data_IF_998234387505
#
_entry.id   IF_998234387505
#
_cell.length_a   1.000
_cell.length_b   1.000
_cell.length_c   1.000
_cell.angle_alpha   90.00
_cell.angle_beta   90.00
_cell.angle_gamma   90.00
#
_symmetry.space_group_name_H-M   'P 1'
#
loop_
_entity.id
_entity.type
_entity.pdbx_description
1 polymer ?
#
# COMPACT_ATOMS: atom_id res chain seq x y z
N UNK A 1 1.00 -16.90 5.01
CA UNK A 1 1.04 -16.33 3.93
C UNK A 1 2.39 -15.19 3.85
N UNK A 2 3.35 -15.39 2.71
CA UNK A 2 4.76 -14.77 2.66
C UNK A 2 4.96 -13.41 2.32
N UNK A 3 5.93 -12.60 2.23
CA UNK A 3 5.87 -11.14 1.63
C UNK A 3 5.90 -11.63 0.34
N UNK A 4 5.21 -10.59 -0.14
CA UNK A 4 5.63 -10.52 -2.25
C UNK A 4 6.78 -9.77 -2.25
N UNK A 5 7.44 -11.17 -2.89
CA UNK A 5 8.63 -10.12 -4.03
C UNK A 5 8.39 -9.73 -4.93
N UNK A 6 9.40 -8.69 -5.59
CA UNK A 6 8.84 -7.72 -6.94
C UNK A 6 8.55 -8.66 -8.06
N UNK A 7 9.48 -10.13 -7.98
CA UNK A 7 8.95 -10.81 -9.16
C UNK A 7 6.96 -11.64 -8.89
N UNK A 8 6.78 -11.54 -7.48
CA UNK A 8 5.34 -11.90 -7.13
C UNK A 8 4.60 -10.49 -7.97
N UNK A 9 4.91 -9.68 -7.51
CA UNK A 9 4.22 -8.28 -7.90
C UNK A 9 4.20 -7.94 -9.73
N UNK A 10 5.07 -8.39 -10.56
CA UNK A 10 5.18 -8.52 -11.60
C UNK A 10 4.20 -9.56 -12.45
N UNK A 11 4.48 -10.62 -12.14
CA UNK A 11 3.26 -11.78 -12.62
C UNK A 11 1.77 -11.29 -12.07
N UNK A 12 1.56 -10.30 -10.94
CA UNK A 12 0.10 -9.90 -10.85
C UNK A 12 0.02 -8.53 -11.83
N UNK A 13 1.01 -8.31 -12.39
CA UNK A 13 0.99 -7.15 -13.56
C UNK A 13 1.29 -5.88 -12.96
N UNK A 14 1.92 -5.55 -11.77
CA UNK A 14 2.57 -4.19 -11.22
C UNK A 14 3.98 -4.57 -11.84
N UNK A 15 4.63 -3.68 -13.12
CA UNK A 15 5.81 -3.94 -13.54
C UNK A 15 7.05 -2.86 -13.50
N UNK A 16 8.00 -3.44 -13.67
CA UNK A 16 9.12 -2.61 -13.39
C UNK A 16 9.63 -2.20 -11.66
N UNK A 17 9.91 -0.67 -11.98
CA UNK A 17 10.12 -0.48 -10.41
C UNK A 17 8.93 -0.32 -9.50
N UNK A 18 7.52 -0.34 -10.06
CA UNK A 18 6.40 -0.49 -9.09
C UNK A 18 6.38 -1.76 -7.90
N UNK A 19 6.63 -2.82 -8.54
CA UNK A 19 6.64 -3.87 -8.37
C UNK A 19 7.90 -4.09 -7.08
N UNK A 20 9.05 -3.33 -7.09
CA UNK A 20 10.30 -3.06 -6.28
C UNK A 20 9.38 -2.28 -4.83
N UNK A 21 8.99 -1.37 -5.04
CA UNK A 21 8.45 -0.23 -4.30
C UNK A 21 7.03 -0.71 -3.56
N UNK A 22 6.33 -1.80 -3.79
CA UNK A 22 5.80 -2.97 -2.87
C UNK A 22 6.33 -3.89 -2.45
N UNK A 23 7.06 -4.77 -2.83
CA UNK A 23 8.41 -5.57 -2.37
C UNK A 23 8.89 -5.15 -0.85
N UNK A 24 9.26 -4.02 -1.29
CA UNK A 24 10.06 -3.21 -0.11
C UNK A 24 9.37 -2.73 0.96
N UNK A 25 8.01 -2.15 0.76
CA UNK A 25 7.02 -1.47 1.80
C UNK A 25 6.87 -3.27 2.32
N UNK A 26 6.78 -4.12 2.09
CA UNK A 26 5.64 -5.31 2.67
C UNK A 26 7.36 -6.18 3.77
N UNK A 27 8.63 -5.92 3.09
CA UNK A 27 9.82 -6.21 3.43
C UNK A 27 10.47 -5.52 4.39
N UNK A 28 10.27 -3.96 4.41
CA UNK A 28 10.47 -3.32 6.15
C UNK A 28 9.40 -3.26 6.80
N UNK A 29 8.23 -3.95 6.65
CA UNK A 29 7.04 -4.56 7.48
C UNK A 29 6.55 -2.91 7.74
N UNK A 30 6.06 -2.12 6.83
CA UNK A 30 5.90 -0.85 6.44
C UNK A 30 4.47 -1.15 6.93
N UNK A 31 3.57 -0.53 7.39
CA UNK A 31 2.10 -0.80 8.11
C UNK A 31 1.54 -0.13 6.44
N UNK A 32 1.62 1.39 5.71
CA UNK A 32 0.79 2.04 4.63
C UNK A 32 2.18 1.82 3.56
N UNK A 33 1.04 1.64 2.86
CA UNK A 33 2.31 2.09 1.48
C UNK A 33 1.39 3.32 0.54
N UNK A 34 2.04 4.49 0.41
CA UNK A 34 0.82 5.59 0.00
C UNK A 34 2.10 5.92 -1.33
N UNK A 35 0.98 6.07 -2.03
CA UNK A 35 1.08 6.30 -3.76
C UNK A 35 0.55 7.95 -4.19
N UNK A 36 0.79 8.85 -4.72
CA UNK A 36 -0.03 9.29 -5.97
C UNK A 36 0.18 9.15 -7.37
N UNK A 37 0.70 7.57 -7.47
CA UNK A 37 0.73 7.66 -8.63
C UNK A 37 -0.79 6.61 -9.04
N UNK A 38 -2.01 6.81 -9.26
CA UNK A 38 -3.08 6.24 -10.07
C UNK A 38 -3.09 5.02 -10.30
N UNK A 39 -1.97 5.14 -11.26
CA UNK A 39 -2.01 3.29 -12.11
C UNK A 39 -0.89 2.71 -10.84
N UNK A 40 -0.34 2.81 -9.82
CA UNK A 40 0.14 2.13 -9.39
C UNK A 40 -0.89 2.27 -8.00
N UNK A 41 -1.26 2.84 -7.58
CA UNK A 41 -2.63 2.27 -6.43
C UNK A 41 -3.56 1.50 -6.99
N UNK A 42 -3.88 1.53 -8.47
CA UNK A 42 -5.20 1.11 -8.33
C UNK A 42 -4.86 -0.43 -9.22
N UNK A 43 -3.62 -0.12 -9.04
CA UNK A 43 -3.28 -1.76 -9.14
C UNK A 43 -2.71 -3.13 -7.85
N UNK A 44 -2.01 -2.11 -6.88
CA UNK A 44 -1.38 -2.57 -5.49
C UNK A 44 -2.76 -3.09 -4.86
N UNK A 45 -3.66 -1.76 -5.10
CA UNK A 45 -5.35 -1.99 -4.24
C UNK A 45 -6.35 -3.17 -4.66
N UNK A 46 -6.00 -3.61 -6.08
CA UNK A 46 -7.02 -4.60 -6.46
C UNK A 46 -6.47 -6.46 -5.82
N UNK A 47 -4.91 -6.26 -4.99
CA UNK A 47 -4.16 -7.36 -4.11
C UNK A 47 -4.77 -7.07 -2.62
N UNK A 48 -5.09 -6.12 -2.02
CA UNK A 48 -5.16 -5.46 -0.93
C UNK A 48 -5.73 -6.71 0.12
N UNK A 49 -6.03 -7.41 -0.15
CA UNK A 49 -6.30 -9.06 0.72
C UNK A 49 -5.17 -9.55 0.86
N UNK A 50 -4.47 -9.43 0.03
CA UNK A 50 -3.11 -10.66 -0.39
C UNK A 50 -1.83 -9.79 -0.02
N UNK A 51 -1.90 -8.44 0.11
CA UNK A 51 -0.57 -7.54 0.54
C UNK A 51 -0.89 -7.54 1.96
N UNK A 52 0.25 -7.29 2.94
CA UNK A 52 0.17 -7.43 4.14
C UNK A 52 0.49 -6.08 4.63
N UNK A 53 0.68 -4.89 3.54
CA UNK A 53 0.50 -3.75 3.78
C UNK A 53 -0.77 -2.80 3.12
N UNK A 54 -1.17 -2.14 4.01
CA UNK A 54 -2.27 -1.32 3.71
C UNK A 54 -1.92 -0.30 2.22
N UNK A 55 -2.56 -0.37 1.15
CA UNK A 55 -2.29 0.31 0.06
C UNK A 55 -3.58 1.75 0.23
N UNK A 56 -2.93 2.93 0.04
CA UNK A 56 -3.56 4.36 -0.13
C UNK A 56 -3.36 4.97 -0.75
N UNK A 57 -4.08 5.43 -1.42
CA UNK A 57 -3.49 7.10 -2.35
C UNK A 57 -3.64 8.51 -1.37
N UNK A 58 -3.09 9.21 -1.58
CA UNK A 58 -2.23 10.21 -0.68
C UNK A 58 -3.71 10.85 0.46
N UNK A 59 -4.98 10.73 -1.35
CA UNK A 59 -6.14 11.77 -0.40
C UNK A 59 -6.76 10.75 0.76
N UNK A 60 -6.34 9.44 0.10
CA UNK A 60 -7.58 8.67 1.02
C UNK A 60 -6.76 8.69 2.65
N UNK A 61 -5.16 8.48 2.66
CA UNK A 61 -4.81 8.47 3.20
C UNK A 61 -4.22 9.65 4.56
N UNK A 62 -4.53 10.85 3.57
CA UNK A 62 -4.74 11.79 4.49
C UNK A 62 -6.25 12.04 5.36
N UNK A 63 -7.24 10.96 4.71
CA UNK A 63 -8.46 10.80 5.54
C UNK A 63 -8.51 10.08 6.53
N UNK A 64 -7.90 9.28 6.34
CA UNK A 64 -7.53 8.47 7.33
C UNK A 64 -6.48 8.55 8.45
N UNK A 65 -5.84 9.13 8.31
CA UNK A 65 -4.85 10.09 9.52
C UNK A 65 -6.06 11.04 9.89
N UNK A 66 -6.77 11.83 9.26
CA UNK A 66 -7.50 12.94 10.03
C UNK A 66 -8.34 12.19 10.90
N UNK A 67 -9.14 11.23 10.41
CA UNK A 67 -10.10 10.08 11.46
C UNK A 67 -9.47 9.91 12.69
N UNK A 68 -8.53 9.43 12.41
CA UNK A 68 -7.13 9.10 14.03
C UNK A 68 -7.49 9.92 14.09
N UNK A 69 -6.90 11.28 14.28
CA UNK A 69 -6.63 12.47 15.15
C UNK A 69 -7.99 12.86 15.51
N UNK A 70 -9.00 12.85 14.97
CA UNK A 70 -10.22 13.35 15.44
C UNK A 70 -10.99 12.23 16.38
N UNK A 71 -10.91 11.35 16.10
CA UNK A 71 -11.28 9.94 17.12
C UNK A 71 -10.55 9.69 18.32
N UNK A 72 -8.94 10.41 18.46
CA UNK A 72 -8.36 9.78 19.35
C UNK A 72 -8.33 11.27 20.07
N UNK A 73 -8.89 12.51 20.29
CA UNK A 73 -9.36 13.49 20.57
C UNK A 73 -10.94 13.29 21.71
N UNK A 74 -11.63 12.21 21.74
CA UNK A 74 -12.86 11.84 22.74
C UNK A 74 -12.46 11.49 23.91
N UNK A 75 -10.78 11.17 24.13
CA UNK A 75 -10.82 11.44 25.75
C UNK A 75 -10.57 12.36 27.21
#
# INVERSE_FOLDING_TARGET
MGFWTASIAENAGIKGTDSLHIAMAEKGKAEYFVTCDDSIYKKAKKYQKELKIKVYGILEFLEEVLNLVTNNRQD
#
